data_IF_374127065314
#
_entry.id   IF_374127065314
#
_cell.length_a   1.000
_cell.length_b   1.000
_cell.length_c   1.000
_cell.angle_alpha   90.00
_cell.angle_beta   90.00
_cell.angle_gamma   90.00
#
_symmetry.space_group_name_H-M   'P 1'
#
loop_
_entity.id
_entity.type
_entity.pdbx_description
1 polymer ?
#
# COMPACT_ATOMS: atom_id res chain seq x y z
N UNK A 1 5.64 -7.61 14.03
CA UNK A 1 4.37 -7.45 13.63
C UNK A 1 4.04 -8.61 12.72
N UNK A 2 2.44 -9.17 12.88
CA UNK A 2 1.90 -10.10 11.89
C UNK A 2 1.65 -10.11 10.64
N UNK A 3 1.82 -10.70 10.22
CA UNK A 3 1.28 -10.52 8.54
C UNK A 3 -0.23 -11.17 8.53
N UNK A 4 -0.63 -11.21 7.22
CA UNK A 4 -1.97 -11.25 6.99
C UNK A 4 -2.60 -11.95 5.87
N UNK A 5 -2.93 -12.93 5.81
CA UNK A 5 -3.32 -13.60 4.11
C UNK A 5 -4.77 -13.21 3.66
N UNK A 6 -4.65 -12.91 2.41
CA UNK A 6 -5.95 -12.08 1.63
C UNK A 6 -5.95 -12.95 0.21
N UNK A 7 -7.31 -13.69 0.34
CA UNK A 7 -7.60 -14.33 -0.86
C UNK A 7 -8.02 -13.45 -1.99
N UNK A 8 -7.46 -13.30 -2.89
CA UNK A 8 -8.04 -12.22 -4.11
C UNK A 8 -9.02 -12.59 -4.86
N UNK A 9 -9.91 -13.54 -4.78
CA UNK A 9 -10.99 -14.41 -5.74
C UNK A 9 -12.04 -13.42 -5.41
N UNK A 10 -12.66 -13.08 -3.76
CA UNK A 10 -13.35 -12.29 -3.06
C UNK A 10 -13.35 -10.89 -2.84
N UNK A 11 -11.62 -10.45 -3.12
CA UNK A 11 -11.97 -8.58 -3.23
C UNK A 11 -13.40 -7.66 -3.56
N UNK A 12 -13.48 -6.95 -2.36
CA UNK A 12 -14.60 -5.70 -2.60
C UNK A 12 -14.79 -5.49 -3.89
N UNK A 13 -16.13 -4.66 -4.56
CA UNK A 13 -15.43 -3.73 -5.54
C UNK A 13 -15.71 -2.37 -4.74
N UNK A 14 -14.73 -1.27 -4.94
CA UNK A 14 -14.48 0.20 -4.67
C UNK A 14 -14.76 1.17 -5.49
N UNK A 15 -15.81 0.80 -6.93
CA UNK A 15 -15.88 1.79 -7.84
C UNK A 15 -16.42 2.51 -6.92
N UNK A 16 -17.76 2.66 -6.48
CA UNK A 16 -18.54 3.44 -5.69
C UNK A 16 -17.66 4.52 -5.06
N UNK A 17 -16.52 4.37 -4.30
CA UNK A 17 -15.93 4.87 -3.37
C UNK A 17 -15.02 5.90 -4.07
N UNK A 18 -14.44 5.33 -5.05
CA UNK A 18 -13.32 5.43 -6.25
C UNK A 18 -14.47 6.52 -6.47
N UNK A 19 -15.22 6.63 -6.74
CA UNK A 19 -16.22 7.60 -7.80
C UNK A 19 -16.68 8.76 -6.68
N UNK A 20 -17.05 8.52 -6.12
CA UNK A 20 -16.94 9.62 -4.56
C UNK A 20 -15.26 10.39 -4.26
N UNK A 21 -14.30 9.70 -4.35
CA UNK A 21 -13.28 10.07 -4.27
C UNK A 21 -12.93 11.58 -5.54
N UNK A 22 -13.24 10.97 -6.58
CA UNK A 22 -12.51 11.75 -7.61
C UNK A 22 -14.06 13.03 -7.53
N UNK A 23 -15.26 12.63 -7.81
CA UNK A 23 -15.79 14.25 -7.38
C UNK A 23 -15.77 14.43 -6.24
N UNK A 24 -14.62 14.27 -5.20
CA UNK A 24 -14.20 15.42 -4.18
C UNK A 24 -12.72 16.10 -4.83
N UNK A 25 -12.29 15.38 -5.78
CA UNK A 25 -11.17 16.00 -6.66
C UNK A 25 -10.08 14.97 -6.47
N UNK A 26 -10.28 13.69 -5.88
CA UNK A 26 -9.42 13.29 -5.43
C UNK A 26 -9.00 11.76 -6.57
N UNK A 27 -7.67 11.81 -7.39
CA UNK A 27 -7.51 10.35 -8.17
C UNK A 27 -6.69 9.71 -7.24
N UNK A 28 -7.21 8.29 -7.96
CA UNK A 28 -6.29 7.31 -7.47
C UNK A 28 -5.31 6.63 -8.81
N UNK A 29 -4.40 6.73 -8.72
CA UNK A 29 -3.89 6.15 -10.26
C UNK A 29 -2.43 5.91 -9.80
N UNK A 30 -1.39 5.29 -11.07
CA UNK A 30 0.21 4.73 -10.68
C UNK A 30 0.58 5.98 -10.78
N UNK A 31 1.34 6.53 -10.37
CA UNK A 31 2.57 7.02 -10.81
C UNK A 31 3.69 7.07 -11.80
N UNK A 32 4.26 7.79 -12.31
CA UNK A 32 4.79 7.62 -14.10
C UNK A 32 5.91 8.51 -13.40
N UNK A 33 7.52 7.39 -13.93
CA UNK A 33 8.91 7.91 -13.75
C UNK A 33 9.35 9.13 -13.46
N UNK A 34 8.90 10.48 -14.12
CA UNK A 34 9.67 11.68 -13.78
C UNK A 34 8.77 12.31 -12.17
N UNK A 35 7.89 11.25 -11.42
CA UNK A 35 7.38 11.49 -10.19
C UNK A 35 8.29 10.72 -9.30
N UNK A 36 8.69 10.32 -9.57
CA UNK A 36 9.60 9.40 -8.68
C UNK A 36 9.86 9.91 -7.10
N UNK A 37 10.98 10.86 -7.37
CA UNK A 37 11.66 10.85 -6.30
C UNK A 37 10.63 12.37 -5.51
N UNK A 38 9.55 12.94 -6.40
CA UNK A 38 8.29 13.89 -5.75
C UNK A 38 7.43 12.71 -4.64
N UNK A 39 7.17 11.48 -5.00
CA UNK A 39 6.66 10.60 -4.36
C UNK A 39 7.34 9.66 -3.50
N UNK A 40 9.19 9.34 -3.28
CA UNK A 40 9.99 8.86 -2.93
C UNK A 40 9.92 10.01 -1.38
N UNK A 41 10.09 11.15 -2.06
CA UNK A 41 10.51 12.21 -0.64
C UNK A 41 9.33 12.76 -0.11
N UNK A 42 8.25 12.34 -0.23
CA UNK A 42 6.97 12.58 -0.11
C UNK A 42 6.29 11.20 1.23
N UNK A 43 7.19 10.35 0.62
CA UNK A 43 6.64 9.17 1.72
C UNK A 43 7.89 9.38 2.82
N UNK A 44 9.41 9.47 2.34
CA UNK A 44 10.24 9.46 3.71
C UNK A 44 9.64 10.71 5.16
N UNK A 45 9.18 12.20 4.20
CA UNK A 45 8.78 13.14 5.06
C UNK A 45 7.60 11.95 6.02
N UNK A 46 6.92 11.54 5.51
CA UNK A 46 5.44 11.66 6.05
C UNK A 46 5.52 10.18 6.66
N UNK A 47 6.31 9.15 6.60
CA UNK A 47 6.38 7.98 6.76
C UNK A 47 8.02 7.44 7.30
N UNK A 48 9.14 7.67 6.77
CA UNK A 48 10.08 7.66 7.34
C UNK A 48 11.12 6.88 6.22
N UNK A 49 12.47 6.69 6.67
CA UNK A 49 13.10 6.07 5.62
C UNK A 49 12.51 4.60 4.87
N UNK A 50 12.69 3.46 5.69
CA UNK A 50 12.26 2.09 5.26
C UNK A 50 11.21 2.07 4.00
N UNK A 51 10.16 2.76 4.66
CA UNK A 51 9.23 2.78 3.32
C UNK A 51 9.14 3.95 2.41
N UNK A 52 10.22 4.79 2.28
CA UNK A 52 10.82 5.73 1.13
C UNK A 52 11.94 4.55 -0.10
N UNK A 53 12.47 3.61 0.87
CA UNK A 53 13.44 2.61 -0.13
C UNK A 53 12.87 1.43 -0.67
N UNK A 54 11.26 1.17 -0.04
CA UNK A 54 10.55 0.34 -0.47
C UNK A 54 9.63 0.69 -1.57
N UNK A 55 9.25 2.09 -1.30
CA UNK A 55 8.96 2.90 -2.39
C UNK A 55 9.34 3.27 -3.79
N UNK A 56 10.83 3.30 -3.95
CA UNK A 56 11.74 3.47 -4.44
C UNK A 56 12.05 2.08 -5.01
N UNK A 57 11.74 0.44 -4.49
CA UNK A 57 11.72 -0.60 -5.12
C UNK A 57 10.58 -0.54 -6.02
N UNK A 58 9.15 0.12 -5.56
CA UNK A 58 8.20 -0.20 -6.27
C UNK A 58 8.49 0.71 -7.84
N UNK A 59 8.93 1.88 -7.71
CA UNK A 59 9.03 2.63 -9.01
C UNK A 59 10.25 1.99 -9.97
N UNK A 60 11.23 0.63 -9.98
CA UNK A 60 12.27 -0.22 -10.26
C UNK A 60 11.21 -1.26 -11.34
N UNK A 61 9.58 -0.99 -11.32
CA UNK A 61 9.00 -1.55 -12.46
C UNK A 61 8.46 -1.04 -13.35
N UNK A 62 8.07 -1.23 -14.26
CA UNK A 62 6.63 -0.55 -15.68
C UNK A 62 5.74 -1.36 -15.54
N UNK A 63 4.84 -0.82 -15.63
CA UNK A 63 4.24 0.33 -14.83
C UNK A 63 4.94 0.09 -13.28
N UNK A 64 4.83 1.23 -12.45
CA UNK A 64 5.26 1.17 -10.86
C UNK A 64 4.49 0.38 -10.72
N UNK A 65 4.87 -0.34 -9.26
CA UNK A 65 3.93 -1.27 -7.95
C UNK A 65 3.58 -0.36 -7.39
N UNK A 66 2.72 0.63 -7.43
CA UNK A 66 2.96 1.71 -6.82
C UNK A 66 1.40 2.44 -7.12
N UNK A 67 0.44 2.92 -6.48
CA UNK A 67 -0.46 3.46 -6.06
C UNK A 67 -0.40 4.35 -5.42
N UNK A 68 -1.14 6.29 -5.74
CA UNK A 68 -1.24 7.06 -5.36
C UNK A 68 -2.55 8.09 -5.07
N UNK A 69 -2.71 8.48 -4.29
CA UNK A 69 -3.95 9.06 -3.92
C UNK A 69 -3.77 10.40 -3.89
N UNK A 70 -4.02 11.34 -5.20
CA UNK A 70 -3.55 12.92 -5.28
C UNK A 70 -5.15 13.50 -5.34
N UNK A 71 -4.81 14.94 -4.80
CA UNK A 71 -5.70 16.04 -5.18
C UNK A 71 -4.71 17.34 -5.48
N UNK A 72 -5.16 17.68 -6.74
CA UNK A 72 -4.30 18.44 -7.15
C UNK A 72 -2.83 18.08 -7.34
N UNK A 73 -1.77 18.64 -6.94
CA UNK A 73 -0.65 18.53 -6.63
C UNK A 73 0.12 18.29 -5.27
N UNK A 74 -1.08 17.94 -4.28
CA UNK A 74 -0.69 17.40 -3.22
C UNK A 74 -1.24 15.82 -3.29
N UNK A 75 -0.03 15.01 -2.61
CA UNK A 75 -0.35 13.55 -2.42
C UNK A 75 -0.76 12.88 -0.93
N UNK A 76 -2.10 12.76 -1.30
CA UNK A 76 -2.85 12.10 -0.16
C UNK A 76 -2.41 10.71 0.82
N UNK A 77 -2.23 10.04 -0.23
CA UNK A 77 -1.99 8.64 0.14
C UNK A 77 -1.21 8.13 -0.42
N UNK A 78 -0.66 6.60 -0.23
CA UNK A 78 0.06 6.23 -1.15
C UNK A 78 -0.10 4.57 -1.10
N UNK A 79 0.03 3.67 -1.43
CA UNK A 79 0.49 1.83 -1.65
C UNK A 79 1.24 1.20 -2.41
N UNK A 80 2.15 0.79 -1.88
CA UNK A 80 3.03 -0.32 -2.69
C UNK A 80 2.63 -1.42 -2.67
N UNK A 81 2.92 -2.69 -3.67
CA UNK A 81 3.33 -4.05 -3.86
C UNK A 81 4.84 -4.26 -4.70
N UNK A 82 4.90 -6.20 -4.07
CA UNK A 82 6.04 -6.44 -4.90
C UNK A 82 6.94 -5.54 -4.70
N UNK A 83 7.40 -5.00 -3.23
CA UNK A 83 8.34 -4.21 -3.13
C UNK A 83 9.04 -4.60 -1.92
N UNK A 84 8.91 -4.87 -1.23
CA UNK A 84 9.29 -5.57 0.11
C UNK A 84 9.90 -7.06 -0.30
N UNK A 85 8.94 -7.79 -0.69
CA UNK A 85 9.02 -9.02 -1.05
C UNK A 85 8.06 -9.38 -2.19
N UNK A 86 8.08 -10.79 -3.24
CA UNK A 86 7.08 -10.74 -3.93
C UNK A 86 6.18 -11.72 -3.31
N UNK A 87 4.56 -11.47 -3.84
CA UNK A 87 3.19 -11.49 -3.00
C UNK A 87 3.09 -10.59 -2.26
N UNK A 88 3.54 -9.31 -1.98
CA UNK A 88 3.81 -8.46 -0.58
C UNK A 88 2.65 -7.46 -0.98
N UNK A 89 1.28 -7.06 -0.57
CA UNK A 89 1.10 -5.81 0.06
C UNK A 89 2.30 -4.96 0.89
N UNK A 90 2.40 -3.85 0.70
CA UNK A 90 3.17 -2.91 1.70
C UNK A 90 3.79 -2.44 0.80
N UNK A 91 4.30 -0.49 1.79
CA UNK A 91 3.83 -0.28 2.54
C UNK A 91 2.85 0.43 2.40
N UNK A 92 2.25 0.71 2.88
CA UNK A 92 0.81 1.45 2.85
C UNK A 92 0.68 3.04 3.67
N UNK A 93 0.39 3.98 3.12
CA UNK A 93 -0.20 5.09 4.16
C UNK A 93 -0.93 6.07 3.21
N UNK A 94 -1.63 6.64 4.30
CA UNK A 94 -2.80 7.82 4.09
C UNK A 94 -2.53 9.39 5.04
N UNK A 95 -2.30 10.35 4.28
CA UNK A 95 -2.08 11.50 5.36
C UNK A 95 -2.72 11.31 6.20
N UNK A 96 -2.42 12.17 7.13
CA UNK A 96 -3.31 12.01 8.71
C UNK A 96 -4.42 12.74 8.28
N UNK A 97 -4.94 14.17 8.13
CA UNK A 97 -5.90 14.65 7.93
C UNK A 97 -7.14 14.23 6.59
N UNK A 98 -6.21 13.05 5.79
CA UNK A 98 -7.03 12.06 4.87
C UNK A 98 -7.63 10.92 5.38
N UNK A 99 -7.12 10.21 6.54
CA UNK A 99 -7.37 9.22 7.39
C UNK A 99 -9.31 9.26 7.48
N UNK A 100 -9.85 8.04 7.12
CA UNK A 100 -11.22 7.88 7.16
C UNK A 100 -12.07 8.20 6.35
N UNK A 101 -11.51 8.82 5.14
CA UNK A 101 -12.39 9.55 3.78
C UNK A 101 -12.27 8.38 2.87
N UNK A 102 -12.11 7.26 2.96
CA UNK A 102 -12.13 6.15 2.17
C UNK A 102 -10.95 5.53 1.25
N UNK A 103 -9.96 6.64 1.00
CA UNK A 103 -8.20 6.74 0.38
C UNK A 103 -8.08 5.49 0.43
N UNK A 104 -7.58 4.76 1.69
CA UNK A 104 -7.02 3.78 1.97
C UNK A 104 -7.37 2.26 1.66
N UNK A 105 -9.04 2.59 1.39
CA UNK A 105 -9.52 1.26 1.01
C UNK A 105 -9.50 1.25 -0.34
N UNK A 106 -9.44 2.11 -1.00
CA UNK A 106 -9.47 2.56 -2.68
C UNK A 106 -7.88 1.53 -3.32
N UNK A 107 -6.72 2.58 -2.48
CA UNK A 107 -5.74 1.96 -2.60
C UNK A 107 -4.92 0.41 -2.66
N UNK A 108 -5.43 0.47 -0.95
CA UNK A 108 -5.46 -1.41 -0.84
C UNK A 108 -6.19 -2.13 -2.05
N UNK A 109 -6.99 -2.24 -2.36
CA UNK A 109 -8.24 -2.99 -3.07
C UNK A 109 -7.86 -2.78 -4.81
N UNK A 110 -7.09 -1.65 -4.72
CA UNK A 110 -6.20 -1.52 -6.73
C UNK A 110 -5.31 -2.01 -6.50
N UNK A 111 -4.19 -1.95 -5.08
CA UNK A 111 -3.10 -2.73 -5.29
C UNK A 111 -3.29 -4.40 -4.83
N UNK A 112 -4.16 -4.62 -4.46
CA UNK A 112 -4.51 -6.27 -4.37
C UNK A 112 -5.02 -7.17 -6.06
N UNK A 113 -6.33 -5.68 -6.34
CA UNK A 113 -6.23 -6.36 -7.75
C UNK A 113 -5.11 -6.60 -8.69
N UNK A 114 -4.46 -5.17 -8.39
CA UNK A 114 -2.74 -5.67 -9.30
C UNK A 114 -2.23 -6.81 -9.29
N UNK A 115 -2.11 -7.42 -7.69
CA UNK A 115 -1.17 -8.52 -7.39
C UNK A 115 -2.19 -9.90 -8.43
N UNK A 116 -3.40 -9.87 -7.84
CA UNK A 116 -4.25 -10.64 -9.04
C UNK A 116 -4.20 -10.79 -10.23
N UNK A 117 -3.98 -9.30 -11.41
CA UNK A 117 -3.37 -9.44 -12.46
C UNK A 117 -2.79 -9.99 -13.03
N UNK A 118 -1.25 -9.68 -12.11
CA UNK A 118 0.25 -10.81 -11.83
C UNK A 118 0.25 -12.12 -11.85
N UNK A 119 -1.06 -12.80 -11.84
CA UNK A 119 -1.48 -14.13 -11.47
C UNK A 119 -1.38 -14.70 -10.24
N UNK A 120 -1.81 -13.74 -8.84
CA UNK A 120 -1.78 -14.57 -7.85
C UNK A 120 -3.16 -14.68 -7.73
N UNK A 121 -3.01 -15.74 -6.57
CA UNK A 121 -4.94 -16.13 -5.95
C UNK A 121 -5.03 -15.73 -4.79
N UNK A 122 -3.58 -15.36 -4.12
CA UNK A 122 -3.81 -15.16 -2.57
C UNK A 122 -2.42 -13.91 -2.78
N UNK A 123 -2.78 -12.75 -1.73
CA UNK A 123 -1.54 -12.45 -1.18
C UNK A 123 -1.20 -11.76 0.20
N UNK A 124 -0.31 -11.25 0.21
CA UNK A 124 0.05 -11.30 1.79
C UNK A 124 0.23 -9.44 2.16
N UNK A 125 -0.43 -9.45 3.06
CA UNK A 125 -0.14 -8.12 3.94
C UNK A 125 0.83 -8.09 5.09
N UNK A 126 2.38 -7.47 4.70
CA UNK A 126 3.24 -7.49 5.41
C UNK A 126 2.90 -6.81 6.59
N UNK A 127 3.57 -6.45 7.88
CA UNK A 127 3.87 -5.88 9.07
C UNK A 127 2.49 -4.98 9.15
N UNK A 128 1.39 -5.65 9.42
CA UNK A 128 0.43 -5.51 10.17
C UNK A 128 0.15 -4.29 10.72
N UNK A 129 -1.08 -3.15 10.80
CA UNK A 129 -0.95 -2.26 12.02
C UNK A 129 -2.12 -1.15 10.56
N UNK A 130 -3.42 -1.20 11.22
CA UNK A 130 -4.44 -2.12 12.42
C UNK A 130 -4.72 -3.14 11.80
N UNK A 131 -4.91 -4.57 12.13
CA UNK A 131 -5.13 -5.56 11.68
C UNK A 131 -6.90 -5.88 11.22
N UNK A 132 -7.53 -5.23 11.83
CA UNK A 132 -8.85 -4.96 11.65
C UNK A 132 -9.63 -4.32 10.44
N UNK A 133 -8.61 -2.99 9.97
CA UNK A 133 -8.94 -2.10 8.98
C UNK A 133 -8.45 -3.46 7.61
N UNK A 134 -7.50 -4.27 7.77
CA UNK A 134 -7.54 -5.33 6.26
C UNK A 134 -8.90 -6.68 6.23
N UNK A 135 -9.00 -7.30 7.96
CA UNK A 135 -10.07 -7.88 8.06
C UNK A 135 -11.17 -6.98 7.56
N UNK A 136 -12.02 -6.20 8.27
CA UNK A 136 -12.80 -5.62 7.29
C UNK A 136 -12.91 -5.39 5.91
N UNK A 137 -12.29 -4.83 5.34
CA UNK A 137 -12.46 -4.40 4.20
C UNK A 137 -11.74 -5.30 3.02
N UNK A 138 -11.36 -6.54 3.53
CA UNK A 138 -10.61 -7.41 2.25
C UNK A 138 -11.21 -8.86 2.64
N UNK A 139 -11.35 -8.93 3.89
CA UNK A 139 -11.26 -10.89 4.79
C UNK A 139 -9.70 -10.84 4.69
N UNK A 140 -9.57 -10.29 4.84
CA UNK A 140 -7.91 -11.09 5.06
C UNK A 140 -7.54 -11.48 6.83
N UNK A 141 -7.18 -12.76 7.03
CA UNK A 141 -6.76 -13.05 7.97
C UNK A 141 -5.32 -13.63 8.61
N UNK A 142 -5.04 -13.42 9.75
CA UNK A 142 -3.80 -13.81 10.86
C UNK A 142 -3.01 -14.62 9.82
N UNK A 143 -1.74 -14.86 9.76
CA UNK A 143 -0.82 -15.92 9.02
C UNK A 143 -0.35 -16.55 10.78
N UNK A 144 -0.61 -17.65 11.03
CA UNK A 144 -0.06 -18.78 11.71
C UNK A 144 1.32 -18.37 11.99
N UNK A 145 2.54 -17.91 13.26
CA UNK A 145 3.25 -18.11 12.90
C UNK A 145 4.17 -16.97 12.34
N UNK A 146 3.61 -15.62 12.09
CA UNK A 146 4.18 -14.38 11.22
C UNK A 146 4.78 -13.59 12.58
N UNK A 147 4.94 -13.25 13.66
CA UNK A 147 5.07 -12.64 14.58
C UNK A 147 6.93 -12.85 14.01
N UNK A 148 7.71 -13.61 13.61
CA UNK A 148 8.94 -13.71 13.17
C UNK A 148 8.50 -13.81 11.50
N UNK A 149 8.76 -12.30 11.06
CA UNK A 149 8.56 -12.63 9.35
C UNK A 149 9.64 -12.27 8.65
N UNK A 150 9.77 -11.64 7.43
CA UNK A 150 10.87 -11.31 6.60
C UNK A 150 11.77 -10.11 7.12
N UNK A 151 10.80 -9.43 8.08
CA UNK A 151 11.89 -8.17 9.35
C UNK A 151 12.33 -8.95 10.16
N UNK A 152 12.24 -10.11 10.47
CA UNK A 152 13.22 -10.24 11.35
C UNK A 152 14.43 -10.00 11.82
N UNK A 153 15.38 -9.93 10.78
CA UNK A 153 16.53 -9.16 10.98
C UNK A 153 16.83 -7.74 10.34
N UNK A 154 15.77 -7.03 10.10
CA UNK A 154 16.04 -5.89 9.99
C UNK A 154 17.13 -4.66 10.42
N UNK A 155 17.60 -4.48 9.50
CA UNK A 155 18.58 -3.32 10.25
C UNK A 155 17.88 -1.87 10.32
N UNK A 156 18.14 -1.71 12.13
CA UNK A 156 17.20 -0.72 12.74
C UNK A 156 18.60 0.25 12.30
N UNK A 157 17.88 2.00 12.40
CA UNK A 157 18.36 3.14 12.45
C UNK A 157 18.85 3.07 14.11
N UNK A 158 19.69 3.17 14.69
CA UNK A 158 20.22 3.33 15.58
C UNK A 158 20.14 5.07 15.77
N UNK A 159 19.50 5.43 16.29
CA UNK A 159 19.22 6.80 17.03
C UNK A 159 20.44 7.06 17.49
N UNK A 160 21.96 7.77 17.16
CA UNK A 160 22.90 8.17 18.07
C UNK A 160 22.58 9.03 18.82
#
# INVERSE_FOLDING_TARGET
MKDMLVRLMELPEVGPEEIKLREAGIIIRRPIAPEKSIVCDWVEKEFGLYWKNEAEVAFSFHPAHCFIAQKENEILGFACYESTAKNFFGPTGTKEGWRGKGIGKVLLVRSLLALKEMGYAYAIIGGVGPADFYKNTVGAVEIAGSEISIYQNLLRQTHG
#
